data_IF_854838972019
#
_entry.id   IF_854838972019
#
_cell.length_a   1.000
_cell.length_b   1.000
_cell.length_c   1.000
_cell.angle_alpha   90.00
_cell.angle_beta   90.00
_cell.angle_gamma   90.00
#
_symmetry.space_group_name_H-M   'P 1'
#
loop_
_entity.id
_entity.type
_entity.pdbx_description
1 polymer ?
#
# COMPACT_ATOMS: atom_id res chain seq x y z
N UNK A 1 -13.80 6.84 -10.72
CA UNK A 1 -12.74 7.75 -10.47
C UNK A 1 -11.93 6.72 -10.08
N UNK A 2 -10.37 6.73 -10.22
CA UNK A 2 -9.56 6.32 -10.51
C UNK A 2 -8.38 6.59 -9.18
N UNK A 3 -7.63 6.36 -8.16
CA UNK A 3 -7.16 6.99 -7.30
C UNK A 3 -5.79 5.91 -6.68
N UNK A 4 -4.59 6.55 -6.42
CA UNK A 4 -3.42 5.54 -6.28
C UNK A 4 -3.57 5.42 -4.51
N UNK A 5 -2.81 4.72 -4.19
CA UNK A 5 -2.90 4.29 -2.45
C UNK A 5 -1.52 4.63 -2.15
N UNK A 6 -1.04 5.23 -1.31
CA UNK A 6 0.47 5.33 -0.93
C UNK A 6 0.00 4.89 0.95
N UNK A 7 1.26 4.28 1.59
CA UNK A 7 1.54 3.75 2.31
C UNK A 7 2.80 3.54 2.96
N UNK A 8 3.00 3.14 4.19
CA UNK A 8 4.14 2.38 4.64
C UNK A 8 4.01 0.92 4.72
N UNK A 9 2.74 0.46 4.95
CA UNK A 9 2.59 -0.60 5.47
C UNK A 9 2.96 -0.67 6.92
N UNK A 10 2.69 -0.13 7.78
CA UNK A 10 3.37 -0.18 9.38
C UNK A 10 3.22 -0.98 10.04
N UNK A 11 2.06 -1.15 9.71
CA UNK A 11 1.15 -1.91 10.67
C UNK A 11 0.01 -2.63 10.40
N UNK A 12 -1.00 -3.42 11.35
CA UNK A 12 -2.06 -3.99 10.83
C UNK A 12 -2.98 -2.94 11.07
N UNK A 13 -3.16 -1.84 11.20
CA UNK A 13 -4.23 -0.73 11.02
C UNK A 13 -3.77 -0.47 9.17
N UNK A 14 -2.84 -0.03 8.97
CA UNK A 14 -2.49 0.17 7.64
C UNK A 14 -2.74 -0.97 6.58
N UNK A 15 -2.92 -2.33 6.87
CA UNK A 15 -3.90 -3.22 6.09
C UNK A 15 -5.36 -3.52 6.33
N UNK A 16 -5.61 -3.17 7.52
CA UNK A 16 -7.19 -3.35 8.31
C UNK A 16 -8.25 -1.67 6.95
N UNK A 17 -7.24 -0.88 6.93
CA UNK A 17 -7.53 0.18 6.06
C UNK A 17 -7.51 0.21 4.58
N UNK A 18 -6.39 -0.70 3.94
CA UNK A 18 -7.05 -1.22 2.37
C UNK A 18 -7.67 -1.68 2.56
N UNK A 19 -7.90 -2.90 3.55
CA UNK A 19 -9.18 -3.93 2.90
C UNK A 19 -10.61 -3.78 2.89
N UNK A 20 -10.73 -3.20 4.32
CA UNK A 20 -11.94 -2.46 4.03
C UNK A 20 -12.25 -1.31 3.15
N UNK A 21 -11.57 -0.48 2.54
CA UNK A 21 -11.50 0.24 1.56
C UNK A 21 -11.78 -0.12 0.10
N UNK A 22 -10.79 -1.08 0.07
CA UNK A 22 -10.96 -1.98 -1.13
C UNK A 22 -12.53 -2.50 -1.33
N UNK A 23 -12.70 -3.46 -0.32
CA UNK A 23 -14.37 -3.79 -0.01
C UNK A 23 -15.58 -2.95 -0.12
N UNK A 24 -15.36 -1.52 0.57
CA UNK A 24 -15.92 -0.51 0.21
C UNK A 24 -16.39 -0.28 -1.17
N UNK A 25 -15.25 -0.36 -2.14
CA UNK A 25 -15.35 -0.14 -3.58
C UNK A 25 -16.08 -1.00 -4.15
N UNK A 26 -15.57 -2.61 -3.77
CA UNK A 26 -16.40 -3.59 -4.57
C UNK A 26 -17.60 -3.70 -3.99
N UNK A 27 -18.18 -3.64 -3.24
CA UNK A 27 -19.36 -3.40 -2.71
C UNK A 27 -20.42 -1.98 -2.94
N UNK A 28 -19.75 -1.25 -3.97
CA UNK A 28 -19.94 -0.33 -4.16
C UNK A 28 -20.38 1.33 -3.45
N UNK A 29 -20.07 1.02 -1.91
CA UNK A 29 -20.56 1.94 -1.34
C UNK A 29 -19.47 3.29 -1.93
N UNK A 30 -18.37 3.10 -1.97
CA UNK A 30 -17.40 4.28 -2.02
C UNK A 30 -17.04 3.76 -3.75
N UNK A 31 -17.36 4.96 -4.81
CA UNK A 31 -17.68 5.14 -6.09
C UNK A 31 -16.30 5.14 -6.93
N UNK A 32 -15.32 4.67 -6.36
CA UNK A 32 -13.80 4.84 -6.71
C UNK A 32 -13.28 3.20 -6.59
N UNK A 33 -12.26 3.13 -7.67
CA UNK A 33 -11.02 2.21 -7.72
C UNK A 33 -9.60 2.57 -7.44
N UNK A 34 -8.94 1.54 -6.57
CA UNK A 34 -7.44 1.25 -6.45
C UNK A 34 -6.80 1.01 -7.88
N UNK A 35 -5.92 2.16 -8.60
CA UNK A 35 -5.47 1.55 -9.96
C UNK A 35 -4.28 1.22 -9.70
N UNK A 36 -3.21 1.45 -8.14
CA UNK A 36 -2.08 1.15 -7.83
C UNK A 36 -2.01 1.76 -5.91
N UNK A 37 -1.17 0.51 -5.57
CA UNK A 37 -0.45 0.86 -3.93
C UNK A 37 1.04 1.28 -4.40
N UNK A 38 1.23 2.26 -4.01
CA UNK A 38 2.66 2.65 -3.71
C UNK A 38 2.74 2.39 -2.55
N UNK A 39 3.98 1.84 -2.20
CA UNK A 39 4.67 1.14 -0.81
C UNK A 39 6.14 1.30 -0.80
N UNK A 40 6.18 3.18 0.13
CA UNK A 40 7.67 3.57 0.64
C UNK A 40 8.43 3.03 1.21
N UNK A 41 8.10 1.43 0.92
CA UNK A 41 8.89 0.13 1.92
C UNK A 41 8.95 -1.21 0.71
N UNK A 42 10.49 -1.38 0.48
CA UNK A 42 10.76 -2.86 -0.37
C UNK A 42 10.42 -3.71 0.60
N UNK A 43 9.89 -5.12 0.05
CA UNK A 43 10.32 -6.60 0.35
C UNK A 43 11.63 -6.52 1.45
N UNK A 44 10.97 -7.05 2.08
CA UNK A 44 12.22 -7.54 3.33
C UNK A 44 12.82 -5.89 4.14
N UNK A 45 12.29 -5.00 4.34
CA UNK A 45 12.03 -3.96 5.01
C UNK A 45 11.80 -4.08 6.32
N UNK A 46 10.72 -4.89 6.61
CA UNK A 46 9.62 -5.16 7.64
C UNK A 46 8.48 -6.34 7.43
N UNK A 47 8.52 -6.94 8.25
CA UNK A 47 7.67 -8.22 7.98
C UNK A 47 6.36 -7.61 8.76
N UNK A 48 5.99 -6.25 8.61
CA UNK A 48 4.78 -5.42 8.71
C UNK A 48 4.41 -4.85 7.24
N UNK A 49 5.34 -4.34 6.34
CA UNK A 49 5.46 -4.02 5.05
C UNK A 49 5.08 -5.12 4.40
N UNK A 50 6.05 -6.05 4.63
CA UNK A 50 5.92 -7.48 3.53
C UNK A 50 4.33 -7.76 3.67
N UNK A 51 3.80 -8.70 4.64
CA UNK A 51 2.51 -8.13 4.77
C UNK A 51 1.56 -7.77 4.21
N UNK A 52 1.72 -6.45 4.12
CA UNK A 52 0.79 -5.20 3.26
C UNK A 52 1.03 -5.40 1.98
N UNK A 53 2.21 -5.45 1.51
CA UNK A 53 2.16 -6.30 -0.47
C UNK A 53 2.21 -7.06 -0.59
N UNK A 54 1.82 -8.75 0.47
CA UNK A 54 0.86 -9.57 0.12
C UNK A 54 -0.20 -9.14 0.03
N UNK A 55 -1.08 -8.73 0.70
CA UNK A 55 -2.64 -8.19 1.09
C UNK A 55 -2.78 -7.64 -0.19
N UNK A 56 -2.10 -6.23 -0.54
CA UNK A 56 -2.60 -5.88 -2.18
C UNK A 56 -2.17 -6.16 -2.90
N UNK A 57 -1.55 -7.00 -3.33
CA UNK A 57 -1.18 -8.31 -4.27
C UNK A 57 -2.24 -9.29 -4.05
N UNK A 58 -2.91 -9.84 -2.95
CA UNK A 58 -3.84 -11.27 -2.90
C UNK A 58 -5.14 -10.05 -3.29
N UNK A 59 -5.22 -8.54 -3.26
CA UNK A 59 -6.73 -7.97 -3.55
C UNK A 59 -6.49 -7.91 -5.33
N UNK A 60 -5.06 -8.69 -5.71
CA UNK A 60 -5.22 -8.27 -7.68
C UNK A 60 -4.78 -6.71 -7.82
N UNK A 61 -4.47 -5.93 -7.02
CA UNK A 61 -3.89 -4.28 -7.36
C UNK A 61 -2.36 -4.61 -7.62
N UNK A 62 -2.18 -3.28 -8.39
CA UNK A 62 -1.25 -3.07 -8.97
C UNK A 62 0.31 -2.73 -7.67
N UNK A 63 1.12 -3.14 -7.62
CA UNK A 63 1.91 -3.01 -6.48
C UNK A 63 3.40 -2.16 -7.16
N UNK A 64 3.24 -0.88 -6.76
CA UNK A 64 4.73 -0.31 -7.17
C UNK A 64 5.60 0.05 -5.68
N UNK A 65 6.86 0.08 -5.06
CA UNK A 65 7.43 -0.16 -4.34
C UNK A 65 8.85 0.76 -4.50
N UNK A 66 9.40 2.16 -4.09
CA UNK A 66 10.95 2.43 -4.04
C UNK A 66 10.76 2.86 -2.53
N UNK A 67 11.75 1.98 -2.12
CA UNK A 67 12.23 2.02 -0.81
C UNK A 67 12.84 4.02 -0.48
N UNK A 68 12.04 4.50 0.79
CA UNK A 68 12.30 5.56 1.46
C UNK A 68 13.65 5.49 1.83
N UNK A 69 14.08 4.70 2.79
CA UNK A 69 15.28 4.23 3.44
C UNK A 69 16.75 4.27 2.40
N UNK A 70 16.34 3.88 0.87
CA UNK A 70 17.48 3.79 0.19
C UNK A 70 17.04 5.31 -1.00
N UNK A 71 16.18 5.91 -0.83
CA UNK A 71 15.88 7.01 -1.48
C UNK A 71 16.65 8.41 -0.66
N UNK A 72 17.70 8.81 -2.08
CA UNK A 72 18.37 9.88 -1.54
C UNK A 72 19.09 9.64 0.25
N UNK A 73 19.86 9.18 0.79
CA UNK A 73 19.98 9.26 1.97
C UNK A 73 20.22 10.37 2.77
N UNK A 74 21.49 11.20 2.00
CA UNK A 74 22.13 12.60 2.55
C UNK A 74 20.29 13.50 2.09
N UNK A 75 19.42 12.90 1.93
CA UNK A 75 18.34 14.21 2.09
C UNK A 75 17.73 14.43 3.24
N UNK A 76 17.86 13.10 4.03
CA UNK A 76 17.49 13.14 5.78
C UNK A 76 17.71 13.85 6.84
N UNK A 77 18.96 15.16 6.16
CA UNK A 77 19.69 15.33 7.52
C UNK A 77 18.80 16.33 8.02
#
# INVERSE_FOLDING_TARGET
MRIGWFSTGRDAAARDLLREAHRGMSDGFIQAEVAFVFCSRERGESPQSDRFLDLAKGLGLEVVTLSARRFEPALRR
#
